data_IF_979440205628
#
_entry.id   IF_979440205628
#
_cell.length_a   1.000
_cell.length_b   1.000
_cell.length_c   1.000
_cell.angle_alpha   90.00
_cell.angle_beta   90.00
_cell.angle_gamma   90.00
#
_symmetry.space_group_name_H-M   'P 1'
#
loop_
_entity.id
_entity.type
_entity.pdbx_description
1 polymer ?
#
# COMPACT_ATOMS: atom_id res chain seq x y z
N UNK A 1 -66.47 -11.52 15.00
CA UNK A 1 -66.24 -9.62 15.28
C UNK A 1 -64.69 -10.01 16.26
N UNK A 2 -63.49 -9.61 15.52
CA UNK A 2 -62.60 -9.94 16.31
C UNK A 2 -62.04 -8.33 16.28
N UNK A 3 -61.91 -7.64 17.57
CA UNK A 3 -61.55 -6.53 17.36
C UNK A 3 -60.08 -6.08 18.21
N UNK A 4 -59.26 -6.21 17.26
CA UNK A 4 -57.88 -6.17 17.31
C UNK A 4 -57.34 -4.35 17.38
N UNK A 5 -57.20 -4.40 19.40
CA UNK A 5 -56.98 -3.02 19.44
C UNK A 5 -55.55 -2.61 19.15
N UNK A 6 -55.27 -1.01 18.58
CA UNK A 6 -54.25 -0.74 18.67
C UNK A 6 -53.36 -0.13 19.57
N UNK A 7 -52.34 -1.05 20.41
CA UNK A 7 -51.91 -0.49 21.63
C UNK A 7 -50.59 -1.47 21.63
N UNK A 8 -49.69 -1.51 21.18
CA UNK A 8 -48.22 -1.54 21.72
C UNK A 8 -47.43 -1.52 20.40
N UNK A 9 -47.33 -0.65 20.26
CA UNK A 9 -45.81 0.12 19.73
C UNK A 9 -45.25 0.94 20.71
N UNK A 10 -44.81 0.29 21.64
CA UNK A 10 -43.79 1.14 22.99
C UNK A 10 -42.71 1.57 21.76
N UNK A 11 -42.72 2.68 21.82
CA UNK A 11 -41.27 3.44 21.97
C UNK A 11 -39.86 2.79 21.97
N UNK A 12 -39.29 2.10 21.49
CA UNK A 12 -37.80 1.63 21.60
C UNK A 12 -37.23 3.22 22.14
N UNK A 13 -36.62 3.55 23.05
CA UNK A 13 -35.82 4.22 23.59
C UNK A 13 -34.53 3.81 22.72
N UNK A 14 -34.04 4.56 22.03
CA UNK A 14 -32.90 4.99 21.77
C UNK A 14 -32.39 6.06 22.49
N UNK A 15 -31.44 4.94 23.28
CA UNK A 15 -30.09 5.69 23.70
C UNK A 15 -29.64 7.18 22.81
N UNK A 16 -30.16 8.13 23.10
CA UNK A 16 -29.11 9.53 22.66
C UNK A 16 -27.90 9.88 23.28
N UNK A 17 -27.35 8.79 22.69
CA UNK A 17 -25.57 8.89 22.79
C UNK A 17 -25.91 10.03 21.69
N UNK A 18 -25.45 11.35 21.69
CA UNK A 18 -25.35 12.35 20.90
C UNK A 18 -23.99 12.30 19.52
N UNK A 19 -23.34 11.29 19.49
CA UNK A 19 -22.13 10.95 18.61
C UNK A 19 -22.04 9.97 17.87
N UNK A 20 -23.43 9.39 17.93
CA UNK A 20 -23.39 7.85 17.42
C UNK A 20 -23.41 8.49 15.13
N UNK A 21 -22.02 7.73 15.17
CA UNK A 21 -21.84 8.09 13.41
C UNK A 21 -22.11 6.84 12.96
N UNK A 22 -22.91 6.95 11.60
CA UNK A 22 -23.18 5.98 10.81
C UNK A 22 -22.04 5.41 9.51
N UNK A 23 -21.22 4.80 9.68
CA UNK A 23 -20.42 4.36 8.60
C UNK A 23 -20.44 3.57 7.33
N UNK A 24 -20.00 3.99 6.13
CA UNK A 24 -20.33 3.34 5.23
C UNK A 24 -20.11 1.62 5.50
N UNK A 25 -20.95 0.83 4.85
CA UNK A 25 -20.60 -0.36 4.77
C UNK A 25 -19.71 -0.82 3.61
N UNK A 26 -19.27 -0.36 2.66
CA UNK A 26 -18.40 -0.23 1.26
C UNK A 26 -16.93 -0.38 1.91
N UNK A 27 -16.26 -1.79 1.44
CA UNK A 27 -14.81 -2.04 2.00
C UNK A 27 -14.29 -0.99 1.50
N UNK A 28 -13.35 -0.01 2.62
CA UNK A 28 -12.45 1.33 2.09
C UNK A 28 -13.14 2.39 2.55
N UNK A 29 -14.34 2.76 2.43
CA UNK A 29 -14.90 3.87 2.36
C UNK A 29 -14.86 4.29 3.54
N UNK A 30 -13.88 5.70 3.98
CA UNK A 30 -13.59 6.23 5.49
C UNK A 30 -15.23 6.71 5.79
N UNK A 31 -16.07 6.91 5.04
CA UNK A 31 -17.30 8.39 5.01
C UNK A 31 -18.03 7.85 6.46
N UNK A 32 -18.21 8.76 7.23
CA UNK A 32 -18.81 8.52 8.77
C UNK A 32 -19.89 9.92 8.60
N UNK A 33 -21.13 9.53 9.04
CA UNK A 33 -22.32 10.59 8.69
C UNK A 33 -23.09 10.45 10.05
N UNK A 34 -23.69 11.91 10.67
CA UNK A 34 -24.22 12.12 12.38
C UNK A 34 -25.36 11.19 12.08
N UNK A 35 -26.34 10.78 10.83
CA UNK A 35 -26.99 10.82 10.81
C UNK A 35 -27.40 9.39 9.47
N UNK A 36 -28.55 8.26 9.67
CA UNK A 36 -28.84 7.68 9.10
C UNK A 36 -28.92 8.08 7.20
N UNK A 37 -30.01 8.90 7.03
CA UNK A 37 -30.27 9.56 5.88
C UNK A 37 -29.18 9.67 5.12
N UNK A 38 -28.63 10.29 5.65
CA UNK A 38 -26.90 11.20 4.78
C UNK A 38 -26.00 9.60 4.79
N UNK A 39 -26.17 9.20 5.56
CA UNK A 39 -24.82 7.65 4.77
C UNK A 39 -26.15 6.62 3.33
N UNK A 40 -27.54 7.03 3.87
CA UNK A 40 -27.96 6.37 2.56
C UNK A 40 -28.04 6.87 1.47
N UNK A 41 -27.84 8.46 1.32
CA UNK A 41 -28.27 9.66 0.10
C UNK A 41 -26.41 9.47 -0.19
N UNK A 42 -25.27 9.17 0.33
CA UNK A 42 -23.91 8.63 0.08
C UNK A 42 -24.13 7.61 -0.43
N UNK A 43 -24.64 5.98 0.05
CA UNK A 43 -24.71 5.12 -1.23
C UNK A 43 -25.32 5.43 -2.11
N UNK A 44 -26.82 6.04 -2.28
CA UNK A 44 -27.55 6.40 -3.55
C UNK A 44 -26.71 7.33 -4.52
N UNK A 45 -25.89 7.86 -4.35
CA UNK A 45 -24.95 8.50 -4.83
C UNK A 45 -23.76 8.15 -5.63
N UNK A 46 -22.95 6.80 -4.50
CA UNK A 46 -21.95 6.23 -4.76
C UNK A 46 -20.92 7.13 -4.40
N UNK A 47 -20.81 8.34 -3.81
CA UNK A 47 -19.28 9.15 -3.69
C UNK A 47 -18.67 8.65 -2.78
N UNK A 48 -18.44 7.57 -2.68
CA UNK A 48 -17.22 6.92 -1.98
C UNK A 48 -15.72 7.07 -1.79
N UNK A 49 -15.66 8.09 -0.25
CA UNK A 49 -14.08 8.39 -0.18
C UNK A 49 -13.24 7.38 0.49
N UNK A 50 -12.37 7.08 -0.53
CA UNK A 50 -11.60 6.51 0.33
C UNK A 50 -10.26 6.96 0.23
N UNK A 51 -9.80 6.47 1.48
CA UNK A 51 -9.20 7.72 1.98
C UNK A 51 -7.46 6.98 1.32
N UNK A 52 -6.81 7.79 0.62
CA UNK A 52 -5.81 7.27 0.39
C UNK A 52 -4.76 6.92 1.46
N UNK A 53 -3.91 5.74 2.03
CA UNK A 53 -3.32 5.58 2.57
C UNK A 53 -1.97 6.59 2.78
N UNK A 54 -1.86 7.00 4.23
CA UNK A 54 -0.94 7.70 4.53
C UNK A 54 0.37 6.99 3.81
N UNK A 55 1.14 7.57 2.99
CA UNK A 55 2.54 7.30 2.52
C UNK A 55 3.15 7.25 3.53
N UNK A 56 3.61 6.35 4.47
CA UNK A 56 4.78 5.98 5.04
C UNK A 56 5.78 6.51 4.79
N UNK A 57 6.44 7.57 5.87
CA UNK A 57 7.74 8.01 6.02
C UNK A 57 9.16 7.65 4.48
N UNK A 58 9.18 6.08 5.06
CA UNK A 58 10.03 5.33 3.95
C UNK A 58 9.59 5.33 2.68
N UNK A 59 8.38 5.05 2.32
CA UNK A 59 7.64 4.98 1.02
C UNK A 59 7.70 6.26 0.12
N UNK A 60 7.57 7.06 0.42
CA UNK A 60 7.69 8.66 0.34
C UNK A 60 9.16 8.65 -0.21
N UNK A 61 10.25 8.36 1.05
CA UNK A 61 11.48 7.95 0.51
C UNK A 61 12.08 7.58 -0.25
N UNK A 62 11.61 6.16 -0.63
CA UNK A 62 11.60 5.53 -1.90
C UNK A 62 10.83 6.25 -3.13
N UNK A 63 9.77 6.33 -3.08
CA UNK A 63 9.29 7.17 -4.48
C UNK A 63 10.37 8.17 -4.51
N UNK A 64 10.60 9.52 -3.73
CA UNK A 64 11.77 9.97 -4.35
C UNK A 64 12.69 9.97 -4.99
N UNK A 65 13.36 8.59 -4.43
CA UNK A 65 14.79 8.12 -5.02
C UNK A 65 14.29 7.15 -6.35
N UNK A 66 13.55 6.42 -6.54
CA UNK A 66 12.88 6.22 -7.56
C UNK A 66 12.65 7.29 -9.06
N UNK A 67 12.25 8.43 -8.54
CA UNK A 67 12.83 9.42 -9.40
C UNK A 67 13.92 9.98 -9.76
N UNK A 68 14.71 9.59 -9.46
CA UNK A 68 16.19 9.76 -9.69
C UNK A 68 16.72 8.58 -10.72
N UNK A 69 16.38 7.64 -10.88
CA UNK A 69 16.47 6.63 -11.27
C UNK A 69 15.51 6.04 -12.69
N UNK A 70 16.46 5.33 -13.84
CA UNK A 70 15.86 5.22 -14.58
C UNK A 70 15.04 3.64 -14.40
N UNK A 71 13.94 3.42 -15.05
CA UNK A 71 13.09 2.41 -14.68
C UNK A 71 13.95 0.93 -15.09
N UNK A 72 14.29 0.84 -16.10
CA UNK A 72 15.21 -0.04 -15.97
C UNK A 72 16.49 -0.29 -15.04
N UNK A 73 16.67 0.94 -14.21
CA UNK A 73 17.95 0.51 -12.77
C UNK A 73 16.73 -0.33 -11.89
N UNK A 74 15.85 0.52 -11.55
CA UNK A 74 15.07 -0.05 -10.73
C UNK A 74 14.43 -1.23 -10.66
N UNK A 75 14.05 -1.67 -11.46
CA UNK A 75 13.57 -3.18 -11.84
C UNK A 75 14.53 -4.48 -11.92
N UNK A 76 15.59 -3.82 -12.47
CA UNK A 76 16.73 -4.62 -12.63
C UNK A 76 16.98 -4.96 -10.84
N UNK A 77 17.51 -3.46 -10.20
CA UNK A 77 17.46 -3.39 -8.57
C UNK A 77 16.60 -4.64 -7.29
N UNK A 78 15.64 -4.93 -7.71
CA UNK A 78 14.23 -4.58 -7.73
C UNK A 78 14.32 -6.20 -7.67
N UNK A 79 14.39 -6.86 -8.89
CA UNK A 79 14.65 -8.17 -9.11
C UNK A 79 15.93 -8.87 -8.79
N UNK A 80 16.56 -8.16 -8.77
CA UNK A 80 18.16 -8.77 -7.99
C UNK A 80 18.01 -9.00 -6.07
N UNK A 81 16.91 -7.81 -5.62
CA UNK A 81 16.60 -7.77 -4.35
C UNK A 81 15.66 -9.29 -3.67
N UNK A 82 14.53 -9.47 -4.75
CA UNK A 82 13.58 -10.95 -4.79
C UNK A 82 14.59 -11.80 -4.58
N UNK A 83 15.35 -12.15 -6.19
CA UNK A 83 16.22 -13.54 -5.89
C UNK A 83 17.07 -13.67 -4.79
N UNK A 84 17.74 -12.51 -4.13
CA UNK A 84 18.29 -12.70 -3.19
C UNK A 84 17.53 -13.10 -1.60
N UNK A 85 16.57 -12.90 -2.04
CA UNK A 85 15.23 -13.43 -0.86
C UNK A 85 14.90 -15.12 -1.03
N UNK A 86 14.96 -14.98 -2.41
CA UNK A 86 14.41 -16.63 -2.70
C UNK A 86 15.92 -17.34 -2.46
N UNK A 87 16.88 -17.21 -2.71
CA UNK A 87 17.76 -18.16 -2.43
C UNK A 87 18.94 -17.83 -1.33
N UNK A 88 18.24 -16.78 -0.55
CA UNK A 88 18.93 -16.38 0.64
C UNK A 88 20.27 -16.24 0.84
N UNK A 89 20.44 -15.65 -0.16
CA UNK A 89 22.17 -15.23 -0.77
C UNK A 89 22.06 -13.92 0.10
N UNK A 90 23.36 -13.38 0.85
CA UNK A 90 23.56 -11.71 0.74
C UNK A 90 24.72 -11.67 -0.68
N UNK A 91 24.14 -10.69 -1.38
CA UNK A 91 24.98 -9.95 -2.62
C UNK A 91 25.35 -8.79 -1.66
N UNK A 92 26.68 -8.65 -2.02
CA UNK A 92 27.30 -7.73 -2.13
C UNK A 92 27.06 -6.65 -3.07
N UNK A 93 27.40 -5.56 -2.59
CA UNK A 93 26.73 -4.38 -3.34
C UNK A 93 27.88 -3.82 -4.82
N UNK A 94 29.02 -4.41 -4.30
CA UNK A 94 30.07 -4.38 -5.54
C UNK A 94 29.76 -5.32 -6.64
N UNK A 95 29.29 -6.62 -6.02
CA UNK A 95 29.32 -7.44 -6.86
C UNK A 95 27.80 -7.12 -7.98
N UNK A 96 27.09 -6.35 -7.37
CA UNK A 96 25.98 -6.03 -8.22
C UNK A 96 26.22 -4.57 -9.07
N UNK A 97 27.05 -3.98 -8.47
CA UNK A 97 27.47 -3.24 -9.13
C UNK A 97 28.63 -3.70 -10.81
N UNK A 98 29.10 -4.66 -10.82
CA UNK A 98 30.42 -5.45 -10.98
C UNK A 98 29.37 -5.71 -12.58
N UNK A 99 28.32 -7.05 -11.79
CA UNK A 99 27.49 -7.29 -12.60
C UNK A 99 26.32 -6.58 -13.63
N UNK A 100 26.25 -5.55 -13.35
CA UNK A 100 25.32 -3.91 -14.22
C UNK A 100 25.99 -3.33 -15.22
N UNK A 101 27.34 -4.02 -14.99
CA UNK A 101 28.12 -2.92 -15.90
C UNK A 101 28.51 -4.39 -17.12
N UNK A 102 28.17 -5.42 -16.53
CA UNK A 102 28.44 -6.63 -17.38
C UNK A 102 27.22 -7.26 -18.23
N UNK A 103 25.95 -6.85 -18.01
CA UNK A 103 24.93 -7.50 -18.39
C UNK A 103 24.26 -7.08 -19.41
N UNK A 104 24.37 -7.88 -20.60
CA UNK A 104 24.09 -7.67 -21.53
C UNK A 104 22.29 -7.73 -22.15
N UNK A 105 21.25 -7.02 -22.64
CA UNK A 105 20.20 -7.77 -23.35
C UNK A 105 20.27 -8.80 -24.39
N UNK A 106 19.08 -9.12 -24.64
CA UNK A 106 19.02 -10.32 -26.01
C UNK A 106 19.46 -9.52 -27.19
N UNK A 107 19.61 -8.22 -27.07
CA UNK A 107 19.85 -7.67 -28.51
C UNK A 107 22.09 -8.03 -28.45
N UNK A 108 22.59 -8.12 -27.74
CA UNK A 108 23.86 -8.33 -27.55
C UNK A 108 24.35 -6.70 -27.12
N UNK A 109 23.80 -6.19 -26.76
CA UNK A 109 23.73 -4.57 -26.45
C UNK A 109 23.63 -4.53 -24.74
N UNK A 110 24.96 -3.70 -24.51
CA UNK A 110 24.52 -3.60 -22.59
C UNK A 110 23.31 -3.13 -22.23
N UNK A 111 22.91 -3.85 -21.13
CA UNK A 111 21.74 -3.15 -20.76
C UNK A 111 21.70 -2.03 -19.96
N UNK A 112 22.67 -1.55 -19.45
CA UNK A 112 22.50 -0.09 -18.92
C UNK A 112 23.75 0.85 -19.72
N UNK A 113 23.39 1.66 -20.27
CA UNK A 113 24.46 3.00 -20.96
C UNK A 113 25.66 2.83 -19.68
N UNK A 114 26.35 3.55 -20.16
CA UNK A 114 27.71 4.62 -18.81
C UNK A 114 27.44 5.49 -18.15
N UNK A 115 26.02 6.14 -18.28
CA UNK A 115 25.61 7.06 -17.51
C UNK A 115 24.89 6.64 -16.59
N UNK A 116 24.04 5.27 -16.94
CA UNK A 116 23.18 4.43 -16.19
C UNK A 116 23.94 3.72 -14.89
N UNK A 117 25.19 3.81 -15.48
CA UNK A 117 25.74 2.45 -13.90
C UNK A 117 25.45 3.37 -12.58
N UNK A 118 25.17 2.50 -11.81
CA UNK A 118 25.16 3.11 -10.32
C UNK A 118 26.22 2.67 -9.62
N UNK A 119 26.27 3.28 -8.71
CA UNK A 119 28.14 3.36 -7.82
C UNK A 119 27.39 2.49 -7.00
N UNK A 120 28.48 1.40 -6.08
CA UNK A 120 27.97 0.80 -4.91
C UNK A 120 27.15 1.05 -4.07
N UNK A 121 27.35 2.67 -3.56
CA UNK A 121 26.83 3.49 -2.62
C UNK A 121 24.99 3.78 -2.75
N UNK A 122 25.25 4.08 -4.43
CA UNK A 122 23.62 4.01 -4.69
C UNK A 122 22.64 2.69 -4.65
N UNK A 123 23.70 1.62 -4.88
CA UNK A 123 22.75 0.61 -4.53
C UNK A 123 22.78 -0.13 -3.36
N UNK A 124 23.82 0.55 -2.27
CA UNK A 124 23.77 -0.05 -0.86
C UNK A 124 22.18 0.82 -0.40
N UNK A 125 22.03 2.36 -0.88
CA UNK A 125 21.02 2.93 -0.33
C UNK A 125 19.80 2.41 -0.80
N UNK A 126 19.73 2.23 -1.77
CA UNK A 126 18.48 1.40 -2.84
C UNK A 126 18.04 0.28 -1.71
N UNK A 127 19.10 -0.73 -1.73
CA UNK A 127 18.69 -1.83 -0.93
C UNK A 127 18.37 -1.91 0.72
N UNK A 128 18.83 -0.95 1.51
CA UNK A 128 18.49 -0.24 2.52
C UNK A 128 17.19 0.44 2.72
N UNK A 129 16.63 1.14 1.24
CA UNK A 129 15.50 1.57 1.59
C UNK A 129 14.21 0.69 0.91
N UNK A 130 14.70 -0.45 0.42
CA UNK A 130 13.81 -1.43 -0.21
C UNK A 130 13.78 -2.18 0.97
N UNK A 131 14.71 -2.86 1.74
CA UNK A 131 14.57 -3.62 3.23
C UNK A 131 13.16 -2.45 4.17
N UNK A 132 14.04 -1.24 4.00
CA UNK A 132 12.58 -0.50 5.27
C UNK A 132 11.23 -0.43 4.77
N UNK A 133 10.78 -0.55 3.32
CA UNK A 133 9.36 -0.93 2.80
C UNK A 133 9.04 -2.19 2.96
N UNK A 134 9.75 -3.10 2.37
CA UNK A 134 9.44 -4.45 2.37
C UNK A 134 9.77 -5.23 3.92
N UNK A 135 10.13 -5.01 4.93
CA UNK A 135 9.65 -5.28 5.84
C UNK A 135 9.16 -4.36 7.21
N UNK A 136 8.37 -3.54 6.12
CA UNK A 136 6.83 -2.99 6.95
C UNK A 136 5.78 -3.81 6.15
N UNK A 137 6.39 -3.59 4.67
CA UNK A 137 4.55 -5.03 3.64
C UNK A 137 4.81 -5.32 4.67
N UNK A 138 5.74 -6.60 5.04
CA UNK A 138 5.79 -7.79 5.81
C UNK A 138 5.25 -7.87 7.40
N UNK A 139 4.82 -6.70 7.84
CA UNK A 139 4.62 -6.21 8.96
C UNK A 139 3.30 -6.31 9.49
N UNK A 140 2.35 -5.78 7.78
CA UNK A 140 0.55 -5.07 7.37
C UNK A 140 0.34 -6.65 6.96
N UNK A 141 0.75 -7.96 7.17
CA UNK A 141 -0.04 -8.67 6.50
C UNK A 141 -0.52 -9.99 8.03
N UNK A 142 0.17 -9.10 8.96
CA UNK A 142 -0.64 -9.91 10.05
C UNK A 142 -1.55 -9.13 11.14
N UNK A 143 -2.33 -7.92 10.31
CA UNK A 143 -3.37 -7.79 11.34
C UNK A 143 -4.61 -8.03 10.63
N UNK A 144 -4.86 -9.30 9.45
CA UNK A 144 -5.91 -9.49 8.71
C UNK A 144 -6.41 -10.83 8.93
N UNK A 145 -6.08 -11.52 10.26
CA UNK A 145 -6.42 -13.16 10.71
C UNK A 145 -7.07 -12.88 12.32
N UNK A 146 -8.33 -12.38 12.39
CA UNK A 146 -8.80 -12.42 13.44
C UNK A 146 -10.08 -13.29 13.74
N UNK A 147 -9.70 -14.54 14.57
CA UNK A 147 -10.49 -15.37 15.32
C UNK A 147 -11.74 -15.40 14.72
#
# INVERSE_FOLDING_TARGET
MFSVTTADITEVGEDVSPNKLYECPEEGCTAAFARNGQLINHIANGKHQRRPERHSMPDYAMQMYHSKLAPVQIRYLTDKFDQRLKEKIRWKPEEVAAEMQQKKRSDGKFLFSSAEFLKTGQIRSFFSRLKNIRGKLGAVQEIGRGR
#
